data_IF_504596570978
#
_entry.id   IF_504596570978
#
_cell.length_a   1.000
_cell.length_b   1.000
_cell.length_c   1.000
_cell.angle_alpha   90.00
_cell.angle_beta   90.00
_cell.angle_gamma   90.00
#
_symmetry.space_group_name_H-M   'P 1'
#
loop_
_entity.id
_entity.type
_entity.pdbx_description
1 polymer ?
#
# COMPACT_ATOMS: atom_id res chain seq x y z
N UNK A 1 -14.96 29.98 13.15
CA UNK A 1 -13.91 29.91 12.54
C UNK A 1 -13.24 28.58 12.71
N UNK A 2 -13.38 27.78 12.08
CA UNK A 2 -12.57 26.47 12.28
C UNK A 2 -11.13 26.82 12.11
N UNK A 3 -10.36 26.36 13.21
CA UNK A 3 -9.13 26.21 13.39
C UNK A 3 -8.33 25.28 12.78
N UNK A 4 -7.44 25.95 12.18
CA UNK A 4 -6.39 25.17 10.25
C UNK A 4 -6.17 24.05 11.56
N UNK A 5 -6.16 22.91 11.03
CA UNK A 5 -5.77 21.68 11.19
C UNK A 5 -3.95 21.69 12.08
N UNK A 6 -3.34 22.31 11.21
CA UNK A 6 -1.84 23.00 11.62
C UNK A 6 -1.72 23.82 12.77
N UNK A 7 -2.71 24.65 13.21
CA UNK A 7 -2.92 25.60 14.30
C UNK A 7 -3.23 24.25 15.89
N UNK A 8 -3.88 22.93 15.26
CA UNK A 8 -4.21 22.65 16.44
C UNK A 8 -3.06 21.50 16.68
N UNK A 9 -2.40 21.03 15.48
CA UNK A 9 -1.53 19.96 16.50
C UNK A 9 0.05 20.54 16.94
N UNK A 10 -0.45 22.04 16.54
CA UNK A 10 0.46 22.73 18.08
C UNK A 10 -0.13 23.35 18.99
N UNK A 11 -1.36 23.29 19.16
CA UNK A 11 -1.63 23.93 20.81
C UNK A 11 -2.82 23.07 21.37
N UNK A 12 -3.20 21.87 21.22
CA UNK A 12 -3.99 20.95 21.85
C UNK A 12 -2.85 19.51 22.34
N UNK A 13 -3.40 18.80 23.43
CA UNK A 13 -2.95 18.19 24.56
C UNK A 13 -2.28 16.64 23.45
N UNK A 14 -1.36 16.17 23.54
CA UNK A 14 -1.00 15.42 22.85
C UNK A 14 -1.56 13.91 22.92
N UNK A 15 -2.16 13.70 23.89
CA UNK A 15 -3.24 12.29 23.80
C UNK A 15 -4.16 12.23 23.33
N UNK A 16 -5.33 13.95 23.29
CA UNK A 16 -6.25 14.34 22.71
C UNK A 16 -5.70 14.00 21.18
N UNK A 17 -4.80 14.52 20.34
CA UNK A 17 -4.02 14.52 19.28
C UNK A 17 -4.54 13.48 18.41
N UNK A 18 -3.52 12.21 19.28
CA UNK A 18 -3.11 10.98 19.15
C UNK A 18 -4.53 10.36 18.99
N UNK A 19 -5.63 10.07 20.21
CA UNK A 19 -6.58 9.41 20.04
C UNK A 19 -7.19 9.95 18.75
N UNK A 20 -7.89 11.35 18.34
CA UNK A 20 -8.11 12.01 17.17
C UNK A 20 -7.51 11.41 16.07
N UNK A 21 -6.44 11.42 15.73
CA UNK A 21 -5.25 10.38 14.37
C UNK A 21 -6.08 9.40 14.52
N UNK A 22 -5.39 8.25 15.42
CA UNK A 22 -5.23 7.15 15.85
C UNK A 22 -6.59 6.39 15.52
N UNK A 23 -7.93 6.84 16.28
CA UNK A 23 -9.05 6.18 16.09
C UNK A 23 -9.73 6.39 14.77
N UNK A 24 -9.64 7.27 13.49
CA UNK A 24 -9.80 6.79 11.88
C UNK A 24 -8.89 5.74 11.43
N UNK A 25 -7.91 6.24 11.94
CA UNK A 25 -6.74 5.54 10.97
C UNK A 25 -6.99 3.92 11.55
N UNK A 26 -6.83 3.48 12.84
CA UNK A 26 -7.87 1.94 13.33
C UNK A 26 -8.77 1.59 12.76
N UNK A 27 -9.76 2.54 12.46
CA UNK A 27 -11.26 2.18 12.33
C UNK A 27 -10.99 1.60 10.25
N UNK A 28 -9.98 2.37 9.68
CA UNK A 28 -9.61 2.11 8.21
C UNK A 28 -8.91 0.51 8.21
N UNK A 29 -7.84 0.56 9.42
CA UNK A 29 -7.28 -0.81 9.20
C UNK A 29 -8.01 -1.98 9.26
N UNK A 30 -9.03 -2.42 10.00
CA UNK A 30 -9.94 -2.88 10.90
C UNK A 30 -10.66 -3.47 9.71
N UNK A 31 -11.47 -2.17 8.87
CA UNK A 31 -12.45 -2.50 7.55
C UNK A 31 -11.42 -2.92 6.23
N UNK A 32 -10.14 -2.74 6.54
CA UNK A 32 -9.42 -3.55 5.35
C UNK A 32 -8.95 -5.02 5.94
N UNK A 33 -9.16 -5.34 6.67
CA UNK A 33 -8.68 -6.72 7.79
C UNK A 33 -9.72 -7.26 7.65
N UNK A 34 -10.79 -7.29 7.82
CA UNK A 34 -12.32 -6.98 7.89
C UNK A 34 -12.65 -7.86 5.89
N UNK A 35 -12.22 -7.31 4.87
CA UNK A 35 -12.49 -7.09 3.50
C UNK A 35 -11.83 -8.16 3.35
N UNK A 36 -10.04 -8.02 3.95
CA UNK A 36 -9.13 -9.18 3.47
C UNK A 36 -10.10 -10.51 3.66
N UNK A 37 -10.46 -11.09 4.88
CA UNK A 37 -10.92 -11.83 5.86
C UNK A 37 -12.41 -12.46 5.06
N UNK A 38 -12.90 -11.26 4.17
CA UNK A 38 -14.03 -11.97 4.01
C UNK A 38 -14.06 -12.49 2.21
N UNK A 39 -12.91 -11.76 2.26
CA UNK A 39 -12.10 -12.42 -0.05
C UNK A 39 -11.66 -13.89 0.58
N UNK A 40 -11.30 -14.09 1.69
CA UNK A 40 -10.66 -15.22 1.84
C UNK A 40 -11.51 -16.57 1.74
N UNK A 41 -12.01 -16.22 2.45
CA UNK A 41 -13.66 -16.91 3.13
C UNK A 41 -14.23 -17.32 1.49
N UNK A 42 -14.50 -16.19 0.92
CA UNK A 42 -15.38 -16.20 -0.36
C UNK A 42 -14.44 -17.43 -1.41
N UNK A 43 -12.93 -16.95 -1.30
CA UNK A 43 -12.18 -17.72 -2.56
C UNK A 43 -11.83 -19.02 -1.91
N UNK A 44 -11.53 -19.36 -0.70
CA UNK A 44 -11.89 -20.63 -0.40
C UNK A 44 -13.14 -21.45 -0.66
N UNK A 45 -14.25 -21.01 -0.33
CA UNK A 45 -15.72 -21.96 -0.57
C UNK A 45 -16.01 -21.96 -2.11
N UNK A 46 -15.84 -20.47 -2.96
CA UNK A 46 -15.85 -21.15 -4.59
C UNK A 46 -15.40 -21.29 -5.36
N UNK A 47 -14.28 -21.17 -5.01
CA UNK A 47 -12.69 -21.67 -6.26
C UNK A 47 -12.19 -23.01 -5.39
N UNK A 48 -11.52 -22.67 -3.78
CA UNK A 48 -11.32 -23.73 -3.74
C UNK A 48 -9.62 -23.59 -3.30
N UNK A 49 -9.36 -24.72 -2.70
CA UNK A 49 -8.12 -24.53 -1.69
C UNK A 49 -6.88 -24.02 -2.55
N UNK A 50 -7.05 -24.24 -3.88
CA UNK A 50 -5.90 -23.91 -4.77
C UNK A 50 -5.44 -22.19 -5.72
N UNK A 51 -7.10 -22.11 -4.92
CA UNK A 51 -6.84 -20.37 -5.38
C UNK A 51 -6.06 -19.74 -4.46
N UNK A 52 -6.72 -19.93 -2.88
CA UNK A 52 -5.99 -19.34 -1.85
C UNK A 52 -4.49 -19.70 -1.72
N UNK A 53 -4.11 -20.92 -1.97
CA UNK A 53 -2.32 -21.29 -2.20
C UNK A 53 -2.17 -20.40 -3.28
N UNK A 54 -2.76 -19.88 -4.66
CA UNK A 54 -2.09 -19.50 -6.02
C UNK A 54 -1.94 -17.99 -4.93
N UNK A 55 -2.96 -17.59 -4.47
CA UNK A 55 -2.54 -16.20 -3.76
C UNK A 55 -1.26 -15.95 -2.96
N UNK A 56 -1.32 -17.20 -2.54
CA UNK A 56 -0.06 -17.39 -1.24
C UNK A 56 0.82 -17.14 -1.74
N UNK A 57 1.32 -17.61 -3.07
CA UNK A 57 2.38 -17.70 -4.28
C UNK A 57 2.59 -16.24 -4.48
N UNK A 58 1.48 -15.16 -4.70
CA UNK A 58 1.76 -13.88 -5.09
C UNK A 58 1.77 -12.80 -4.12
N UNK A 59 1.35 -13.09 -2.84
CA UNK A 59 1.55 -12.28 -1.78
C UNK A 59 2.99 -11.73 -1.63
N UNK A 60 3.96 -12.34 -1.48
CA UNK A 60 5.29 -11.61 -1.68
C UNK A 60 5.75 -10.98 -2.30
N UNK A 61 4.73 -10.90 -3.07
CA UNK A 61 5.40 -9.41 -4.38
C UNK A 61 4.22 -8.66 -4.20
N UNK A 62 3.14 -8.73 -3.59
CA UNK A 62 2.47 -7.77 -3.29
C UNK A 62 2.83 -6.90 -2.51
N UNK A 63 3.58 -7.68 -0.92
CA UNK A 63 4.01 -6.78 0.20
C UNK A 63 4.92 -6.07 -0.32
N UNK A 64 5.84 -6.10 -1.60
CA UNK A 64 7.39 -5.56 -1.64
C UNK A 64 6.46 -4.28 -2.53
N UNK A 65 5.81 -4.41 -3.22
CA UNK A 65 4.55 -3.22 -4.25
C UNK A 65 4.29 -2.46 -2.72
N UNK A 66 3.76 -2.89 -1.95
CA UNK A 66 2.95 -1.82 -0.83
C UNK A 66 4.28 -1.41 0.05
N UNK A 67 5.30 -1.72 0.23
CA UNK A 67 6.63 -1.57 1.01
C UNK A 67 6.96 -0.63 0.03
N UNK A 68 7.60 -0.72 -1.19
CA UNK A 68 7.85 0.19 -1.91
C UNK A 68 7.28 1.76 -1.78
N UNK A 69 5.75 1.18 -2.10
CA UNK A 69 4.85 2.42 -2.05
C UNK A 69 4.36 3.18 -0.82
N UNK A 70 4.71 2.45 0.46
CA UNK A 70 5.04 2.62 1.62
C UNK A 70 5.59 3.46 2.31
N UNK A 71 7.35 3.45 1.55
CA UNK A 71 8.44 4.02 1.92
C UNK A 71 8.26 5.41 1.08
N UNK A 72 7.73 5.77 -0.02
CA UNK A 72 7.66 6.91 -0.95
C UNK A 72 6.66 7.66 -0.14
N UNK A 73 5.44 6.95 0.54
CA UNK A 73 4.16 7.93 0.83
C UNK A 73 4.73 8.40 2.46
N UNK A 74 5.25 7.47 2.75
CA UNK A 74 5.65 7.71 4.72
C UNK A 74 6.70 8.75 4.45
N UNK A 75 7.73 8.32 3.74
CA UNK A 75 8.88 9.68 3.97
C UNK A 75 8.25 10.94 3.32
N UNK A 76 7.98 11.01 1.93
CA UNK A 76 7.05 12.55 1.85
C UNK A 76 6.24 12.63 2.32
N UNK A 77 5.38 12.00 3.22
CA UNK A 77 4.55 12.40 4.13
C UNK A 77 5.19 13.16 5.19
N UNK A 78 5.94 12.79 5.68
CA UNK A 78 7.31 13.50 7.28
C UNK A 78 7.86 14.58 6.94
N UNK A 79 8.59 14.73 5.06
CA UNK A 79 9.29 15.71 4.73
C UNK A 79 8.47 17.21 4.18
N UNK A 80 7.02 16.57 4.03
CA UNK A 80 5.56 17.66 3.78
C UNK A 80 4.94 17.93 5.05
N UNK A 81 5.26 17.34 6.50
CA UNK A 81 4.55 17.69 7.38
C UNK A 81 5.46 18.63 8.02
N UNK A 82 7.02 18.20 8.06
CA UNK A 82 8.13 19.02 8.29
C UNK A 82 7.99 20.28 8.03
N UNK A 83 7.78 20.82 6.55
CA UNK A 83 8.06 22.08 5.87
C UNK A 83 6.72 22.82 6.11
N UNK A 84 5.29 22.05 6.48
CA UNK A 84 4.29 22.77 6.76
C UNK A 84 4.43 23.35 8.43
N UNK A 85 5.18 22.82 9.19
CA UNK A 85 4.98 23.39 10.35
C UNK A 85 6.21 24.31 10.27
N UNK A 86 7.29 24.25 9.64
CA UNK A 86 7.96 25.51 8.96
C UNK A 86 7.26 26.80 8.17
N UNK A 87 6.25 26.43 7.71
CA UNK A 87 5.24 27.07 7.03
C UNK A 87 6.03 27.32 5.93
N UNK A 88 6.82 26.34 4.86
CA UNK A 88 7.65 26.38 4.03
C UNK A 88 6.64 25.58 2.61
N UNK A 89 5.61 26.55 2.45
CA UNK A 89 4.58 25.80 1.48
C UNK A 89 5.55 25.78 0.34
N UNK A 90 6.14 26.18 -0.54
CA UNK A 90 7.19 25.67 -1.30
C UNK A 90 7.78 24.30 -1.46
N UNK A 91 8.50 24.01 -0.14
CA UNK A 91 8.96 22.88 -0.32
C UNK A 91 8.03 21.83 -0.16
N UNK A 92 7.08 21.78 0.61
CA UNK A 92 6.00 21.18 0.88
C UNK A 92 5.43 20.86 -0.68
N UNK A 93 4.85 21.50 -1.71
CA UNK A 93 4.11 21.70 -2.85
C UNK A 93 5.00 21.00 -3.91
N UNK A 94 6.84 21.54 -3.84
CA UNK A 94 7.86 20.91 -4.29
C UNK A 94 8.14 19.27 -4.20
N UNK A 95 7.88 18.79 -2.81
CA UNK A 95 7.94 17.23 -1.89
C UNK A 95 6.84 16.88 -2.75
N UNK A 96 6.00 16.93 -2.77
CA UNK A 96 4.41 16.57 -3.10
C UNK A 96 4.56 15.97 -4.75
N UNK A 97 5.40 17.29 -5.32
CA UNK A 97 5.28 16.77 -6.89
C UNK A 97 6.46 15.78 -7.22
N UNK A 98 7.17 15.91 -6.24
CA UNK A 98 8.35 14.48 -6.44
C UNK A 98 8.06 13.37 -6.19
N UNK A 99 6.74 13.23 -4.95
CA UNK A 99 6.84 12.05 -4.72
C UNK A 99 5.45 11.48 -5.48
N UNK A 100 4.84 12.33 -6.39
CA UNK A 100 3.93 11.78 -7.76
C UNK A 100 4.42 11.52 -8.56
N UNK A 101 5.95 12.14 -8.86
CA UNK A 101 6.24 11.16 -9.79
C UNK A 101 7.31 10.66 -9.78
N UNK A 102 8.06 10.22 -8.67
CA UNK A 102 8.68 9.25 -8.34
C UNK A 102 7.86 7.96 -8.31
N UNK A 103 6.72 8.16 -7.11
CA UNK A 103 5.64 7.39 -7.25
C UNK A 103 5.21 6.31 -8.83
N UNK A 104 5.02 7.61 -10.26
CA UNK A 104 4.86 6.69 -11.37
C UNK A 104 5.48 5.97 -11.90
N UNK A 105 6.83 7.09 -11.73
CA UNK A 105 8.19 6.06 -12.39
C UNK A 105 8.31 4.64 -11.62
N UNK A 106 8.27 4.56 -10.53
CA UNK A 106 8.43 3.36 -9.76
C UNK A 106 7.08 2.36 -10.52
N UNK A 107 5.96 2.82 -10.05
CA UNK A 107 5.21 1.98 -11.01
C UNK A 107 5.59 1.21 -12.51
N UNK A 108 5.60 2.28 -13.46
CA UNK A 108 6.61 1.84 -14.77
C UNK A 108 7.18 0.86 -14.72
N UNK A 109 8.59 0.86 -13.55
CA UNK A 109 9.42 0.11 -13.39
C UNK A 109 9.04 -1.27 -13.00
N UNK A 110 7.93 -1.18 -12.12
CA UNK A 110 7.64 -2.07 -10.93
C UNK A 110 6.56 -3.19 -12.37
N UNK A 111 5.62 -2.44 -13.35
CA UNK A 111 4.84 -3.07 -14.01
C UNK A 111 5.98 -3.71 -15.40
N UNK A 112 6.58 -2.87 -15.83
CA UNK A 112 7.60 -3.54 -16.52
C UNK A 112 8.29 -4.55 -16.56
N UNK A 113 9.54 -4.75 -15.41
CA UNK A 113 9.26 -6.13 -14.87
C UNK A 113 9.26 -6.99 -14.37
N UNK A 114 7.70 -6.63 -13.31
CA UNK A 114 6.71 -7.82 -12.99
C UNK A 114 6.10 -8.65 -14.32
N UNK A 115 5.87 -7.82 -15.41
CA UNK A 115 5.41 -8.62 -16.76
C UNK A 115 6.50 -9.50 -17.08
N UNK A 116 7.43 -8.48 -17.53
CA UNK A 116 8.92 -9.44 -18.08
C UNK A 116 9.23 -10.72 -17.50
N UNK A 117 9.01 -10.47 -16.20
CA UNK A 117 9.70 -12.19 -15.68
C UNK A 117 8.46 -12.43 -14.44
N UNK A 118 7.36 -12.42 -14.97
CA UNK A 118 6.04 -13.28 -14.44
C UNK A 118 6.54 -14.62 -14.06
N UNK A 119 6.77 -14.99 -15.22
CA UNK A 119 6.91 -16.77 -14.94
C UNK A 119 7.61 -16.87 -14.21
N UNK A 120 9.36 -16.38 -14.07
CA UNK A 120 10.48 -16.72 -13.47
C UNK A 120 9.83 -16.55 -11.72
N UNK A 121 8.97 -15.28 -11.30
CA UNK A 121 8.75 -14.49 -10.57
C UNK A 121 7.51 -16.04 -9.27
N UNK A 122 6.56 -16.66 -10.48
CA UNK A 122 5.64 -17.13 -9.94
C UNK A 122 6.83 -18.61 -9.38
N UNK A 123 7.74 -19.01 -10.38
CA UNK A 123 8.22 -20.53 -9.93
C UNK A 123 9.32 -20.24 -8.97
N UNK A 124 9.64 -18.98 -8.78
CA UNK A 124 10.42 -18.51 -7.65
C UNK A 124 10.03 -18.93 -6.12
N UNK A 125 8.54 -18.51 -6.10
CA UNK A 125 7.56 -18.28 -4.90
C UNK A 125 6.68 -19.62 -4.83
N UNK A 126 7.41 -20.62 -5.07
CA UNK A 126 6.65 -22.35 -5.68
C UNK A 126 5.29 -22.42 -6.42
N UNK A 127 5.16 -21.62 -7.44
CA UNK A 127 4.14 -21.60 -7.87
C UNK A 127 4.54 -22.58 -9.15
N UNK A 128 3.71 -24.16 -9.23
CA UNK A 128 3.77 -25.23 -9.86
C UNK A 128 3.15 -25.60 -10.29
N UNK A 129 3.31 -26.50 -11.64
CA UNK A 129 1.79 -27.53 -11.78
C UNK A 129 0.46 -26.98 -11.81
N UNK A 130 -0.52 -27.18 -11.41
CA UNK A 130 -1.61 -26.86 -11.45
C UNK A 130 -1.68 -25.31 -10.84
N UNK A 131 -1.30 -25.19 -10.03
CA UNK A 131 -1.12 -23.40 -9.11
C UNK A 131 -0.17 -22.59 -10.15
N UNK A 132 0.44 -22.91 -10.85
CA UNK A 132 1.08 -22.21 -11.71
C UNK A 132 0.25 -21.03 -12.46
N UNK A 133 -0.94 -21.81 -13.39
CA UNK A 133 -2.10 -20.97 -13.93
C UNK A 133 -3.24 -19.98 -13.52
N UNK A 134 -3.52 -20.03 -12.17
CA UNK A 134 -3.67 -19.64 -11.51
C UNK A 134 -3.54 -18.61 -10.58
N UNK A 135 -1.91 -18.68 -10.45
CA UNK A 135 -1.22 -17.86 -9.97
C UNK A 135 -1.00 -16.60 -10.45
N UNK A 136 -0.78 -17.10 -12.04
CA UNK A 136 -0.16 -16.00 -13.33
C UNK A 136 -1.22 -15.42 -13.49
N UNK A 137 -2.31 -15.54 -13.25
CA UNK A 137 -3.89 -15.18 -13.65
C UNK A 137 -3.86 -13.92 -12.40
N UNK A 138 -3.72 -14.42 -11.58
CA UNK A 138 -3.97 -13.78 -10.01
C UNK A 138 -3.20 -12.23 -9.97
N UNK A 139 -1.60 -12.47 -10.31
CA UNK A 139 -0.53 -12.17 -10.65
C UNK A 139 -0.85 -10.90 -11.64
N UNK A 140 -1.11 -11.22 -12.71
CA UNK A 140 -1.33 -9.77 -13.47
C UNK A 140 -2.18 -9.30 -13.52
N UNK A 141 -3.73 -9.54 -12.71
CA UNK A 141 -4.65 -8.97 -12.34
C UNK A 141 -3.86 -7.67 -11.20
N UNK A 142 -3.26 -8.23 -10.25
CA UNK A 142 -2.84 -7.45 -8.86
C UNK A 142 -1.77 -6.43 -9.13
N UNK A 143 -0.93 -6.63 -10.04
CA UNK A 143 0.22 -5.76 -10.50
C UNK A 143 -0.48 -4.67 -11.42
#
# INVERSE_FOLDING_TARGET
MSKNLTELLGTDSIPKLLVKQALPASIGILVMSLNILIDTIFVGQWIGSNAIAAINVVLPVSFFIAALGMAIGVGGASIISRALGEKNHLKAENTFGNQITLTFLLTIIVVIFGLSFVDQIIVLFGGKGSLFSLAKTYYVIVL
#
